data_IF_743049053972
#
_entry.id   IF_743049053972
#
_cell.length_a   1.000
_cell.length_b   1.000
_cell.length_c   1.000
_cell.angle_alpha   90.00
_cell.angle_beta   90.00
_cell.angle_gamma   90.00
#
_symmetry.space_group_name_H-M   'P 1'
#
loop_
_entity.id
_entity.type
_entity.pdbx_description
1 polymer ?
#
# COMPACT_ATOMS: atom_id res chain seq x y z
N UNK A 1 -28.61 -22.35 23.07
CA UNK A 1 -27.47 -23.26 23.88
C UNK A 1 -26.25 -21.96 23.97
N UNK A 2 -25.86 -21.92 24.93
CA UNK A 2 -24.72 -20.88 24.97
C UNK A 2 -23.21 -21.40 25.33
N UNK A 3 -22.63 -20.70 24.14
CA UNK A 3 -21.46 -20.13 24.62
C UNK A 3 -20.63 -18.37 24.13
N UNK A 4 -20.63 -18.12 25.18
CA UNK A 4 -20.28 -16.64 24.90
C UNK A 4 -18.31 -16.86 25.56
N UNK A 5 -17.16 -16.15 25.28
CA UNK A 5 -15.97 -16.26 25.52
C UNK A 5 -15.60 -14.75 25.43
N UNK A 6 -15.41 -14.18 26.08
CA UNK A 6 -14.66 -13.60 27.20
C UNK A 6 -13.22 -12.69 26.71
N UNK A 7 -13.09 -12.44 26.45
CA UNK A 7 -11.02 -11.89 26.01
C UNK A 7 -10.99 -10.92 27.19
N UNK A 8 -9.79 -10.84 27.80
CA UNK A 8 -9.31 -9.89 29.08
C UNK A 8 -8.33 -9.24 28.34
N UNK A 9 -8.52 -7.87 28.79
CA UNK A 9 -7.56 -6.88 28.51
C UNK A 9 -6.82 -6.79 29.67
N UNK A 10 -5.40 -7.15 29.10
CA UNK A 10 -4.60 -6.77 30.02
C UNK A 10 -2.95 -6.24 29.42
N UNK A 11 -2.78 -5.25 29.19
CA UNK A 11 -1.47 -4.27 28.71
C UNK A 11 -1.37 -3.33 30.11
N UNK A 12 -0.57 -3.12 30.74
CA UNK A 12 -0.44 -2.14 31.66
C UNK A 12 1.15 -1.99 31.38
N UNK A 13 1.68 -0.73 30.91
CA UNK A 13 3.06 0.11 30.91
C UNK A 13 3.75 -0.23 32.22
N UNK A 14 4.87 -0.35 32.43
CA UNK A 14 5.71 -0.05 33.24
C UNK A 14 6.38 1.37 32.78
N UNK A 15 6.41 2.36 33.61
CA UNK A 15 7.19 3.65 33.51
C UNK A 15 8.41 2.88 34.41
N UNK A 16 9.76 3.83 33.75
CA UNK A 16 10.88 4.30 34.42
C UNK A 16 11.23 5.99 34.85
N UNK A 17 11.69 5.55 36.23
CA UNK A 17 11.58 7.03 36.49
C UNK A 17 13.54 7.27 36.63
N UNK A 18 13.81 8.39 35.56
CA UNK A 18 14.95 8.76 35.66
C UNK A 18 15.04 9.71 36.77
N UNK A 19 15.92 9.96 38.02
CA UNK A 19 16.67 10.66 38.76
C UNK A 19 17.26 12.01 37.73
N UNK A 20 17.51 12.95 38.48
CA UNK A 20 18.49 14.05 38.23
C UNK A 20 19.73 14.22 39.51
N UNK A 21 20.53 14.44 38.62
CA UNK A 21 21.97 14.62 39.43
C UNK A 21 22.06 16.14 39.25
N UNK A 22 22.14 17.12 40.50
CA UNK A 22 22.55 18.50 40.12
C UNK A 22 24.07 18.48 40.29
N UNK A 23 24.96 19.14 39.69
CA UNK A 23 26.05 19.72 40.00
C UNK A 23 26.19 20.66 39.59
N UNK A 24 27.55 21.51 40.56
CA UNK A 24 27.33 23.22 40.71
C UNK A 24 28.58 23.78 40.28
N UNK A 25 28.41 25.36 40.00
CA UNK A 25 29.72 26.01 39.33
C UNK A 25 30.68 26.33 40.46
N UNK A 26 31.80 26.54 40.12
CA UNK A 26 32.91 27.95 40.73
C UNK A 26 33.21 28.60 39.45
N UNK A 27 33.03 30.37 39.14
CA UNK A 27 33.96 31.18 39.83
C UNK A 27 35.43 31.48 38.99
N UNK A 28 34.81 32.91 38.54
CA UNK A 28 35.92 33.96 37.62
C UNK A 28 37.19 34.09 39.17
N UNK A 29 38.11 34.50 37.85
CA UNK A 29 39.03 35.39 38.21
C UNK A 29 39.73 36.20 37.17
N UNK A 30 39.94 37.39 36.87
CA UNK A 30 40.70 38.70 35.64
C UNK A 30 42.12 38.80 36.24
N UNK A 31 42.67 38.44 34.84
CA UNK A 31 43.60 39.28 34.97
C UNK A 31 44.54 40.05 33.83
N UNK A 32 44.90 40.99 33.15
CA UNK A 32 45.49 41.68 33.02
C UNK A 32 46.14 41.84 31.82
N UNK A 33 45.78 42.63 30.42
CA UNK A 33 46.04 42.50 28.82
C UNK A 33 46.97 42.18 28.37
N UNK A 34 47.48 41.21 27.68
CA UNK A 34 48.65 41.05 26.54
C UNK A 34 48.45 41.69 25.44
N UNK A 35 49.36 42.59 24.70
CA UNK A 35 49.57 42.71 23.55
C UNK A 35 50.32 42.18 22.55
N UNK A 36 49.29 41.50 21.80
CA UNK A 36 49.97 40.71 20.63
C UNK A 36 50.12 41.18 19.08
N UNK A 37 51.39 40.28 18.81
CA UNK A 37 51.64 40.97 17.70
C UNK A 37 51.11 40.16 16.50
N UNK A 38 50.62 41.02 15.14
CA UNK A 38 49.69 40.36 13.95
C UNK A 38 50.38 38.89 13.43
N UNK A 39 51.38 38.72 13.12
CA UNK A 39 51.71 37.74 12.64
C UNK A 39 51.91 36.36 14.06
N UNK A 40 51.60 36.51 15.16
CA UNK A 40 51.13 35.21 16.56
C UNK A 40 49.88 34.84 16.33
N UNK A 41 49.15 35.18 15.46
CA UNK A 41 47.60 35.04 15.90
C UNK A 41 46.96 33.52 14.57
N UNK A 42 46.83 32.71 15.94
CA UNK A 42 46.67 31.00 14.82
C UNK A 42 45.41 31.36 13.93
N UNK A 43 45.64 31.11 12.77
CA UNK A 43 44.48 31.66 11.47
C UNK A 43 43.54 30.42 11.69
N UNK A 44 43.98 29.18 11.98
CA UNK A 44 43.58 27.68 12.08
C UNK A 44 44.02 27.09 13.15
N UNK A 45 43.43 26.93 14.69
CA UNK A 45 43.92 26.43 15.22
C UNK A 45 42.39 24.51 15.50
N UNK A 46 42.89 23.49 15.71
CA UNK A 46 41.88 22.48 15.97
C UNK A 46 41.23 22.82 17.23
N UNK A 47 41.58 23.71 17.71
CA UNK A 47 40.68 23.52 19.15
C UNK A 47 41.04 25.17 19.84
N UNK A 48 39.36 25.99 20.02
CA UNK A 48 39.69 27.66 20.55
C UNK A 48 40.15 27.45 21.85
N UNK A 49 41.52 28.27 22.07
CA UNK A 49 41.54 28.52 23.53
C UNK A 49 40.54 29.05 24.47
N UNK A 50 40.78 29.20 25.31
CA UNK A 50 39.63 29.57 26.34
C UNK A 50 39.67 31.12 26.49
N UNK A 51 38.91 31.54 25.69
CA UNK A 51 38.85 33.21 25.70
C UNK A 51 38.41 33.63 26.66
N UNK A 52 39.44 34.27 27.36
CA UNK A 52 39.60 35.29 28.53
C UNK A 52 39.77 36.85 27.76
N UNK A 53 38.71 37.35 27.32
CA UNK A 53 38.94 38.53 27.41
C UNK A 53 37.63 38.99 25.89
N UNK A 54 37.02 39.77 25.77
CA UNK A 54 36.00 40.37 25.24
C UNK A 54 36.38 40.48 23.30
N UNK A 55 36.20 39.14 22.94
CA UNK A 55 35.09 39.17 21.27
C UNK A 55 33.98 40.64 21.35
N UNK A 56 33.33 40.55 20.73
CA UNK A 56 32.30 40.83 20.73
C UNK A 56 31.80 39.57 20.73
N UNK A 57 30.91 39.11 21.63
CA UNK A 57 30.31 37.73 22.44
C UNK A 57 29.83 37.67 20.65
N UNK A 58 29.62 36.69 19.89
CA UNK A 58 28.84 36.08 18.70
C UNK A 58 27.69 36.19 19.79
N UNK A 59 27.03 37.07 19.60
CA UNK A 59 26.44 37.23 20.09
C UNK A 59 25.36 35.89 20.93
N UNK A 60 25.33 35.88 22.45
CA UNK A 60 24.16 34.94 23.26
C UNK A 60 22.87 34.99 22.40
N UNK A 61 22.64 34.96 20.53
CA UNK A 61 21.44 35.01 20.40
C UNK A 61 20.66 33.98 20.52
N UNK A 62 19.99 34.31 21.81
CA UNK A 62 18.84 32.88 22.50
C UNK A 62 18.10 32.94 21.20
N UNK A 63 18.36 31.38 20.85
CA UNK A 63 17.42 31.29 19.16
C UNK A 63 16.32 31.75 19.35
N UNK A 64 16.32 32.61 17.96
CA UNK A 64 14.86 33.54 18.27
C UNK A 64 13.71 32.37 18.26
N UNK A 65 12.74 32.41 18.96
CA UNK A 65 11.72 31.65 19.01
C UNK A 65 10.94 30.64 17.96
N UNK A 66 11.21 31.10 16.58
CA UNK A 66 10.96 30.59 15.17
C UNK A 66 12.16 29.73 14.37
N UNK A 67 13.24 30.14 15.44
CA UNK A 67 14.71 29.18 14.88
C UNK A 67 14.63 27.78 16.40
N UNK A 68 13.67 28.25 16.82
CA UNK A 68 14.04 26.80 17.82
C UNK A 68 12.29 25.84 17.49
N UNK A 69 11.88 26.58 17.20
CA UNK A 69 10.67 25.99 16.54
C UNK A 69 10.85 25.21 15.14
N UNK A 70 11.42 26.27 14.32
CA UNK A 70 12.28 24.99 13.38
C UNK A 70 12.96 24.08 13.12
N UNK A 71 14.00 24.14 14.54
CA UNK A 71 15.13 23.21 14.96
C UNK A 71 14.15 21.95 15.80
N UNK A 72 13.05 22.15 16.72
CA UNK A 72 12.38 21.24 17.03
C UNK A 72 11.80 20.53 15.68
N UNK A 73 11.26 21.02 14.88
CA UNK A 73 9.96 20.54 13.80
C UNK A 73 11.30 19.50 13.07
N UNK A 74 12.57 19.90 12.84
CA UNK A 74 13.72 19.34 12.26
C UNK A 74 13.86 18.12 13.01
N UNK A 75 14.20 18.07 14.10
CA UNK A 75 14.40 17.01 15.18
C UNK A 75 13.37 15.89 14.91
N UNK A 76 12.31 16.31 15.23
CA UNK A 76 11.14 15.29 15.31
C UNK A 76 11.15 14.51 14.20
N UNK A 77 11.10 15.20 13.18
CA UNK A 77 11.00 14.74 11.50
C UNK A 77 11.89 13.88 11.21
N UNK A 78 13.45 14.29 12.03
CA UNK A 78 14.96 13.39 11.52
C UNK A 78 14.64 12.29 12.26
N UNK A 79 14.11 11.93 13.77
CA UNK A 79 13.88 11.27 14.82
C UNK A 79 12.65 9.90 13.87
N UNK A 80 11.50 10.30 13.38
CA UNK A 80 10.94 9.80 12.86
C UNK A 80 11.39 9.23 11.52
N UNK A 81 12.19 10.12 10.54
CA UNK A 81 12.93 9.13 9.36
C UNK A 81 13.70 8.06 9.96
N UNK A 82 14.21 8.28 10.67
CA UNK A 82 15.61 7.23 11.22
C UNK A 82 14.39 5.73 11.66
N UNK A 83 13.28 6.38 13.04
CA UNK A 83 12.68 4.89 13.32
C UNK A 83 12.16 4.63 11.85
N UNK A 84 11.58 5.24 11.03
CA UNK A 84 10.70 4.48 9.86
C UNK A 84 12.08 3.90 9.18
N UNK A 85 13.09 3.67 8.86
CA UNK A 85 14.24 3.28 8.24
C UNK A 85 14.36 2.26 8.90
N UNK A 86 14.63 2.04 10.40
CA UNK A 86 14.64 1.21 11.18
C UNK A 86 14.02 0.09 10.75
N UNK A 87 12.64 0.62 10.98
CA UNK A 87 11.83 -0.87 10.58
C UNK A 87 11.33 -1.22 9.45
N UNK A 88 11.39 -0.28 7.90
CA UNK A 88 11.78 -0.80 7.04
C UNK A 88 13.00 -2.02 6.69
N UNK A 89 14.19 -1.50 7.22
CA UNK A 89 15.03 -2.23 7.30
C UNK A 89 14.75 -4.11 8.06
N UNK A 90 14.38 -3.91 9.15
CA UNK A 90 13.26 -5.35 9.20
C UNK A 90 12.49 -5.82 8.66
N UNK A 91 11.75 -5.17 8.27
CA UNK A 91 10.42 -5.31 7.58
C UNK A 91 11.06 -6.21 6.09
N UNK A 92 12.13 -5.20 5.55
CA UNK A 92 12.83 -6.05 4.15
C UNK A 92 13.42 -7.42 4.61
N UNK A 93 14.38 -7.46 5.86
CA UNK A 93 15.05 -8.43 6.02
C UNK A 93 14.63 -9.91 6.43
N UNK A 94 13.24 -9.54 6.84
CA UNK A 94 12.07 -10.73 7.50
C UNK A 94 11.28 -11.39 6.35
N UNK A 95 11.47 -9.86 5.16
CA UNK A 95 10.54 -10.34 3.50
C UNK A 95 11.35 -11.24 3.21
N UNK A 96 12.52 -10.76 3.21
CA UNK A 96 13.70 -11.52 2.22
C UNK A 96 13.94 -12.98 2.97
N UNK A 97 14.60 -12.96 4.35
CA UNK A 97 14.39 -14.68 5.08
C UNK A 97 12.85 -15.49 4.92
N UNK A 98 11.54 -14.82 4.97
CA UNK A 98 10.50 -15.38 4.76
C UNK A 98 10.34 -15.99 3.01
N UNK A 99 10.86 -14.95 2.07
CA UNK A 99 10.93 -15.56 0.65
C UNK A 99 11.92 -16.46 0.41
N UNK A 100 13.24 -16.79 0.99
CA UNK A 100 13.79 -17.69 1.52
C UNK A 100 13.18 -19.18 1.64
N UNK A 101 12.62 -19.38 3.09
CA UNK A 101 12.24 -19.67 3.68
C UNK A 101 10.78 -20.75 3.00
N UNK A 102 10.21 -19.81 2.05
CA UNK A 102 9.14 -20.26 1.50
C UNK A 102 9.66 -20.95 0.13
N UNK A 103 9.89 -20.46 -0.48
CA UNK A 103 10.85 -21.53 -1.82
C UNK A 103 11.21 -22.93 -1.60
N UNK A 104 11.82 -23.54 -0.48
CA UNK A 104 11.96 -24.43 -0.42
C UNK A 104 10.64 -25.19 -0.31
N UNK A 105 9.93 -24.53 0.28
CA UNK A 105 8.30 -25.48 0.66
C UNK A 105 7.42 -25.50 -0.44
N UNK A 106 7.80 -24.16 -1.55
CA UNK A 106 7.21 -24.41 -2.73
C UNK A 106 7.59 -25.83 -3.28
N UNK A 107 9.10 -25.67 -3.41
CA UNK A 107 9.33 -26.69 -4.31
C UNK A 107 9.14 -28.14 -3.72
N UNK A 108 9.30 -28.18 -2.99
CA UNK A 108 8.70 -29.47 -1.84
C UNK A 108 7.12 -29.92 -2.43
N UNK A 109 5.89 -28.99 -2.30
CA UNK A 109 4.97 -28.96 -2.65
C UNK A 109 4.57 -29.49 -3.85
N UNK A 110 5.33 -28.83 -4.81
CA UNK A 110 5.46 -29.08 -6.36
C UNK A 110 5.73 -30.77 -6.91
N UNK A 111 6.84 -31.11 -6.33
CA UNK A 111 7.21 -32.69 -6.37
C UNK A 111 5.76 -33.26 -6.17
N UNK A 112 6.03 -34.26 -7.66
CA UNK A 112 4.88 -34.91 -7.87
C UNK A 112 4.46 -36.09 -6.71
N UNK A 113 5.11 -36.91 -6.15
CA UNK A 113 4.90 -37.61 -4.74
C UNK A 113 4.45 -37.33 -3.71
N UNK A 114 4.28 -36.05 -3.65
CA UNK A 114 3.81 -35.54 -2.33
C UNK A 114 1.98 -34.99 -2.71
N UNK A 115 1.49 -35.91 -2.71
CA UNK A 115 0.12 -35.81 -3.08
C UNK A 115 -0.70 -35.01 -1.58
N UNK A 116 -0.48 -36.07 -0.71
CA UNK A 116 -0.75 -35.64 0.42
C UNK A 116 -0.68 -34.10 1.28
N UNK A 117 0.56 -33.82 1.12
CA UNK A 117 0.78 -32.00 1.34
C UNK A 117 0.38 -31.35 0.42
N UNK A 118 0.04 -31.46 -1.05
CA UNK A 118 -1.20 -30.99 -1.55
C UNK A 118 -2.12 -30.33 -1.49
N UNK A 119 -2.87 -31.64 -1.04
CA UNK A 119 -4.32 -31.61 -0.42
C UNK A 119 -4.48 -30.78 0.42
N UNK A 120 -2.94 -31.14 1.69
CA UNK A 120 -3.56 -30.57 3.17
C UNK A 120 -3.04 -28.79 2.75
N UNK A 121 -2.56 -28.58 1.88
CA UNK A 121 -2.14 -26.82 1.46
C UNK A 121 -3.56 -26.33 1.25
N UNK A 122 -4.16 -26.78 -0.25
CA UNK A 122 -5.24 -26.59 -0.77
C UNK A 122 -6.41 -26.84 0.10
N UNK A 123 -6.67 -27.48 1.26
CA UNK A 123 -7.73 -27.66 2.39
C UNK A 123 -7.50 -26.39 3.29
N UNK A 124 -5.94 -25.85 3.19
CA UNK A 124 -6.12 -25.12 4.36
C UNK A 124 -6.49 -23.29 3.68
N UNK A 125 -6.31 -23.42 2.59
CA UNK A 125 -6.43 -22.08 1.12
C UNK A 125 -7.99 -21.67 1.46
N UNK A 126 -8.79 -23.43 1.13
CA UNK A 126 -10.40 -23.66 1.40
C UNK A 126 -10.75 -23.12 2.66
N UNK A 127 -10.08 -23.59 3.47
CA UNK A 127 -10.54 -23.23 5.24
C UNK A 127 -9.97 -21.71 5.39
N UNK A 128 -9.32 -21.30 4.84
CA UNK A 128 -8.47 -19.63 5.63
C UNK A 128 -9.79 -18.79 4.52
N UNK A 129 -9.87 -18.65 3.50
CA UNK A 129 -11.19 -18.47 2.44
C UNK A 129 -12.59 -18.75 3.46
N UNK A 130 -12.66 -19.66 3.34
CA UNK A 130 -14.40 -19.76 4.58
C UNK A 130 -14.01 -19.11 5.54
N UNK A 131 -13.06 -18.88 6.55
CA UNK A 131 -13.03 -18.06 7.88
C UNK A 131 -13.09 -16.87 7.33
N UNK A 132 -12.51 -16.11 6.00
CA UNK A 132 -12.82 -14.50 5.46
C UNK A 132 -14.23 -14.51 5.15
N UNK A 133 -15.26 -15.77 4.74
CA UNK A 133 -16.08 -15.57 4.29
C UNK A 133 -17.59 -15.48 5.10
N UNK A 134 -17.12 -16.07 6.60
CA UNK A 134 -18.14 -16.24 7.32
C UNK A 134 -19.00 -15.38 7.89
N UNK A 135 -18.29 -13.96 7.91
CA UNK A 135 -19.16 -12.64 7.82
C UNK A 135 -20.71 -12.54 6.83
N UNK A 136 -20.68 -13.05 5.75
CA UNK A 136 -21.65 -12.87 4.65
C UNK A 136 -22.43 -14.36 5.02
N UNK A 137 -23.17 -14.27 3.95
CA UNK A 137 -24.58 -15.75 3.58
C UNK A 137 -24.00 -16.48 2.80
N UNK A 138 -24.46 -18.14 2.54
CA UNK A 138 -24.10 -19.11 2.15
C UNK A 138 -22.96 -18.70 0.66
N UNK A 139 -23.47 -18.26 -0.29
CA UNK A 139 -22.82 -17.96 -1.57
C UNK A 139 -21.63 -17.38 -1.33
N UNK A 140 -21.28 -16.00 -0.50
CA UNK A 140 -20.37 -15.05 0.37
C UNK A 140 -19.64 -16.54 0.82
N UNK A 141 -19.82 -17.51 1.39
CA UNK A 141 -18.67 -18.58 1.92
C UNK A 141 -18.25 -19.20 0.97
N UNK A 142 -19.25 -19.84 0.10
CA UNK A 142 -18.71 -20.42 -0.93
C UNK A 142 -17.79 -19.96 -1.91
N UNK A 143 -17.62 -18.76 -2.41
CA UNK A 143 -17.15 -17.76 -3.13
C UNK A 143 -15.35 -17.71 -2.67
N UNK A 144 -15.65 -17.58 -1.03
CA UNK A 144 -13.78 -16.80 -0.66
C UNK A 144 -13.75 -18.68 -0.48
N UNK A 145 -14.14 -19.37 0.19
CA UNK A 145 -13.81 -20.74 0.19
C UNK A 145 -12.86 -21.46 -0.90
N UNK A 146 -13.64 -21.50 -1.97
CA UNK A 146 -13.49 -22.11 -3.57
C UNK A 146 -12.12 -20.57 -3.94
N UNK A 147 -12.15 -19.26 -3.98
CA UNK A 147 -11.28 -18.58 -4.66
C UNK A 147 -9.66 -19.04 -3.11
N UNK A 148 -9.89 -19.23 -2.05
CA UNK A 148 -8.77 -19.80 -1.38
C UNK A 148 -8.45 -21.03 -1.62
N UNK A 149 -8.98 -22.08 -1.89
CA UNK A 149 -8.74 -23.49 -2.80
C UNK A 149 -7.37 -22.85 -4.01
N UNK A 150 -8.36 -22.66 -4.70
CA UNK A 150 -7.94 -22.44 -6.14
C UNK A 150 -6.74 -21.45 -6.11
N UNK A 151 -6.47 -20.18 -5.57
CA UNK A 151 -4.94 -19.97 -5.25
C UNK A 151 -4.07 -20.44 -4.15
N UNK A 152 -4.19 -21.72 -3.88
CA UNK A 152 -3.48 -22.60 -3.18
C UNK A 152 -2.87 -23.38 -4.18
N UNK A 153 -4.44 -24.16 -5.01
CA UNK A 153 -4.19 -25.25 -5.75
C UNK A 153 -3.18 -24.47 -7.18
N UNK A 154 -3.37 -22.96 -7.80
CA UNK A 154 -2.39 -22.45 -8.72
C UNK A 154 -1.22 -22.42 -8.37
N UNK A 155 -1.21 -22.35 -6.83
CA UNK A 155 0.75 -22.52 -6.53
C UNK A 155 1.23 -23.82 -6.35
N UNK A 156 0.21 -24.85 -6.23
CA UNK A 156 0.69 -26.26 -6.38
C UNK A 156 0.92 -26.97 -7.67
N UNK A 157 -0.38 -26.45 -8.68
CA UNK A 157 0.07 -27.07 -9.44
C UNK A 157 -0.34 -26.03 -10.59
N UNK A 158 0.90 -25.13 -11.11
CA UNK A 158 0.93 -23.92 -11.95
C UNK A 158 0.97 -24.37 -13.40
N UNK A 159 1.45 -25.84 -13.68
CA UNK A 159 1.68 -26.28 -15.19
C UNK A 159 -0.15 -26.79 -15.56
N UNK A 160 -0.59 -26.94 -15.03
CA UNK A 160 -2.03 -27.25 -14.90
C UNK A 160 -2.81 -25.93 -15.22
N UNK A 161 -2.57 -25.48 -13.89
CA UNK A 161 -3.19 -24.05 -14.08
C UNK A 161 -3.28 -22.69 -15.28
N UNK A 162 -1.96 -22.99 -15.56
CA UNK A 162 -1.93 -22.33 -17.02
C UNK A 162 -2.79 -22.78 -18.21
N UNK A 163 -2.59 -24.33 -18.28
CA UNK A 163 -3.70 -25.07 -19.47
C UNK A 163 -5.11 -24.75 -19.14
N UNK A 164 -5.44 -25.14 -17.85
CA UNK A 164 -7.11 -24.53 -17.33
C UNK A 164 -7.56 -23.50 -17.94
N UNK A 165 -6.72 -22.25 -17.49
CA UNK A 165 -6.89 -21.35 -17.42
C UNK A 165 -7.03 -20.53 -19.18
N UNK A 166 -6.08 -21.40 -20.14
CA UNK A 166 -6.31 -21.20 -21.30
C UNK A 166 -7.72 -21.50 -21.77
N UNK A 167 -7.79 -22.92 -21.92
CA UNK A 167 -8.93 -23.98 -22.24
C UNK A 167 -10.25 -23.02 -22.01
N UNK A 168 -10.47 -22.64 -20.10
CA UNK A 168 -11.44 -22.14 -19.34
C UNK A 168 -11.56 -20.24 -19.94
N UNK A 169 -10.93 -19.80 -20.75
CA UNK A 169 -10.71 -18.37 -21.35
C UNK A 169 -11.90 -18.84 -22.54
N UNK A 170 -11.20 -19.64 -23.13
CA UNK A 170 -11.66 -20.28 -24.66
C UNK A 170 -12.98 -20.21 -24.33
N UNK A 171 -13.44 -21.11 -23.45
CA UNK A 171 -14.56 -21.52 -23.38
C UNK A 171 -15.46 -20.71 -22.53
N UNK A 172 -14.83 -19.98 -21.85
CA UNK A 172 -15.91 -19.07 -21.40
C UNK A 172 -16.46 -18.05 -21.97
N UNK A 173 -15.17 -17.84 -23.18
CA UNK A 173 -15.70 -16.16 -24.40
C UNK A 173 -16.99 -16.76 -25.27
N UNK A 174 -17.44 -18.13 -24.99
CA UNK A 174 -18.37 -19.12 -25.85
C UNK A 174 -19.31 -18.39 -25.00
N UNK A 175 -19.29 -19.15 -23.70
CA UNK A 175 -20.38 -19.16 -22.49
C UNK A 175 -21.04 -17.25 -22.78
N UNK A 176 -20.26 -16.58 -22.77
CA UNK A 176 -20.32 -15.65 -22.23
C UNK A 176 -21.02 -15.10 -23.69
N UNK A 177 -20.67 -15.22 -25.19
CA UNK A 177 -21.37 -14.96 -26.21
C UNK A 177 -22.61 -15.45 -26.04
N UNK A 178 -23.10 -16.29 -25.69
CA UNK A 178 -24.61 -17.20 -26.00
C UNK A 178 -25.07 -16.36 -24.73
N UNK A 179 -25.03 -15.90 -23.29
CA UNK A 179 -25.87 -14.77 -22.57
C UNK A 179 -25.88 -13.61 -22.93
N UNK A 180 -24.92 -13.27 -23.47
CA UNK A 180 -25.15 -11.80 -24.45
C UNK A 180 -26.32 -11.55 -25.30
N UNK A 181 -26.32 -12.90 -25.75
CA UNK A 181 -26.96 -13.13 -27.00
C UNK A 181 -28.62 -13.28 -26.65
N UNK A 182 -28.51 -14.38 -25.38
CA UNK A 182 -29.83 -14.38 -24.97
C UNK A 182 -30.42 -12.88 -24.40
N UNK A 183 -29.95 -12.21 -23.29
CA UNK A 183 -30.31 -10.75 -23.04
C UNK A 183 -30.68 -10.03 -23.89
N UNK A 184 -29.59 -10.34 -25.08
CA UNK A 184 -30.54 -9.21 -26.59
C UNK A 184 -31.73 -9.83 -27.32
N UNK A 185 -32.04 -11.09 -26.84
CA UNK A 185 -33.11 -11.81 -27.48
C UNK A 185 -32.86 -12.23 -29.25
N UNK A 186 -31.98 -12.26 -29.37
CA UNK A 186 -31.16 -12.33 -30.68
C UNK A 186 -31.94 -14.46 -30.74
N UNK A 187 -32.51 -14.97 -32.26
CA UNK A 187 -32.73 -16.06 -32.16
C UNK A 187 -31.79 -16.84 -33.12
N UNK A 188 -32.01 -17.75 -33.12
CA UNK A 188 -31.13 -19.16 -33.23
C UNK A 188 -30.55 -18.68 -34.85
N UNK A 189 -31.45 -18.11 -35.50
CA UNK A 189 -31.76 -18.15 -36.99
C UNK A 189 -30.84 -16.82 -37.83
N UNK A 190 -30.11 -16.09 -36.92
CA UNK A 190 -29.59 -14.66 -37.42
C UNK A 190 -27.86 -14.66 -36.66
N UNK A 191 -27.14 -14.06 -37.46
CA UNK A 191 -25.91 -14.24 -37.32
C UNK A 191 -25.30 -13.70 -35.72
N UNK A 192 -24.59 -14.54 -34.79
CA UNK A 192 -24.36 -13.99 -33.47
C UNK A 192 -23.48 -12.49 -33.36
N UNK A 193 -24.34 -12.43 -32.49
CA UNK A 193 -23.87 -10.47 -32.60
C UNK A 193 -22.06 -10.98 -31.94
N UNK A 194 -21.48 -10.29 -32.31
CA UNK A 194 -20.07 -10.17 -32.10
C UNK A 194 -19.47 -9.47 -30.54
N UNK A 195 -19.23 -10.19 -29.29
CA UNK A 195 -19.05 -9.88 -27.95
C UNK A 195 -18.25 -8.12 -28.56
N UNK A 196 -18.24 -7.18 -27.89
CA UNK A 196 -17.56 -6.14 -27.53
C UNK A 196 -16.27 -6.65 -27.42
N UNK A 197 -15.31 -6.58 -27.93
CA UNK A 197 -14.16 -7.40 -27.91
C UNK A 197 -13.59 -7.23 -26.69
N UNK A 198 -13.94 -8.47 -25.95
CA UNK A 198 -13.34 -8.48 -24.15
C UNK A 198 -12.03 -8.58 -24.61
N UNK A 199 -11.73 -7.86 -23.04
CA UNK A 199 -9.80 -7.68 -22.93
C UNK A 199 -9.20 -8.67 -23.05
N UNK A 200 -8.09 -8.41 -24.14
CA UNK A 200 -7.21 -9.88 -24.03
C UNK A 200 -6.84 -10.26 -22.54
N UNK A 201 -6.93 -11.21 -22.06
CA UNK A 201 -6.78 -12.02 -21.03
C UNK A 201 -5.32 -11.87 -20.58
N UNK A 202 -5.11 -10.82 -19.80
CA UNK A 202 -4.09 -10.31 -19.37
C UNK A 202 -2.98 -11.20 -19.02
N UNK A 203 -1.75 -11.56 -19.44
CA UNK A 203 -0.75 -12.59 -19.34
C UNK A 203 -0.03 -11.85 -17.98
N UNK A 204 -0.29 -11.18 -17.49
CA UNK A 204 0.60 -10.57 -15.81
C UNK A 204 -1.09 -9.87 -15.40
N UNK A 205 -0.58 -10.56 -13.64
CA UNK A 205 -1.51 -9.53 -12.95
C UNK A 205 -1.45 -8.08 -13.08
N UNK A 206 -0.31 -7.54 -13.18
CA UNK A 206 -0.03 -6.21 -13.22
C UNK A 206 -1.32 -5.43 -14.23
N UNK A 207 -1.35 -6.45 -15.79
CA UNK A 207 -1.86 -5.26 -16.55
C UNK A 207 -3.53 -5.86 -16.21
N UNK A 208 -3.75 -7.07 -14.92
CA UNK A 208 -4.87 -7.59 -14.77
C UNK A 208 -5.63 -6.28 -14.37
N UNK A 209 -4.73 -5.94 -12.88
CA UNK A 209 -5.26 -4.94 -12.48
C UNK A 209 -5.54 -3.08 -13.10
N UNK A 210 -4.58 -3.10 -13.71
CA UNK A 210 -4.40 -1.77 -14.51
C UNK A 210 -5.87 -1.80 -15.33
N UNK A 211 -5.87 -3.02 -16.31
CA UNK A 211 -7.38 -2.82 -17.07
C UNK A 211 -8.35 -2.36 -15.96
N UNK A 212 -8.53 -3.22 -15.08
CA UNK A 212 -9.76 -2.82 -13.70
C UNK A 212 -9.68 -1.90 -13.51
N UNK A 213 -8.84 -0.94 -13.12
CA UNK A 213 -8.19 0.08 -12.59
C UNK A 213 -9.00 1.22 -13.76
N UNK A 214 -8.55 1.07 -15.15
CA UNK A 214 -8.86 2.04 -15.91
C UNK A 214 -10.57 1.98 -16.62
N UNK A 215 -11.08 0.70 -16.35
CA UNK A 215 -12.09 0.47 -16.66
C UNK A 215 -13.29 0.81 -15.57
N UNK A 216 -12.91 0.50 -14.53
CA UNK A 216 -13.51 1.30 -13.06
C UNK A 216 -13.45 2.97 -13.28
N UNK A 217 -12.27 3.08 -13.94
CA UNK A 217 -12.05 4.98 -13.89
C UNK A 217 -12.92 5.39 -15.17
N UNK A 218 -13.30 4.32 -16.06
CA UNK A 218 -14.16 5.31 -17.33
C UNK A 218 -16.09 4.99 -16.53
N UNK A 219 -16.34 4.36 -15.74
CA UNK A 219 -17.47 3.86 -15.22
C UNK A 219 -17.77 5.51 -14.16
N UNK A 220 -16.82 5.02 -13.14
CA UNK A 220 -16.45 6.23 -12.80
C UNK A 220 -16.67 7.90 -13.32
N UNK A 221 -15.56 7.99 -14.35
CA UNK A 221 -15.66 9.26 -15.05
C UNK A 221 -17.30 9.72 -15.77
N UNK A 222 -17.32 8.28 -16.49
CA UNK A 222 -19.06 8.81 -16.73
C UNK A 222 -20.35 9.29 -16.11
N UNK A 223 -20.42 9.17 -14.86
CA UNK A 223 -21.25 9.91 -14.08
C UNK A 223 -21.14 11.19 -13.49
N UNK A 224 -20.27 11.85 -13.88
CA UNK A 224 -19.56 13.06 -13.55
C UNK A 224 -20.60 14.12 -14.51
N UNK A 225 -21.22 13.80 -15.90
CA UNK A 225 -21.78 14.57 -16.96
C UNK A 225 -23.47 14.36 -16.13
N UNK A 226 -23.99 15.40 -15.68
CA UNK A 226 -25.02 15.69 -15.66
C UNK A 226 -25.80 15.57 -16.77
N UNK A 227 -27.32 15.49 -17.22
CA UNK A 227 -27.80 15.39 -18.31
C UNK A 227 -28.26 16.67 -18.62
N UNK A 228 -27.94 17.29 -19.76
CA UNK A 228 -27.76 18.25 -20.68
C UNK A 228 -29.59 18.55 -21.14
N UNK A 229 -30.44 18.71 -20.37
CA UNK A 229 -31.74 18.82 -20.49
C UNK A 229 -31.12 20.65 -21.34
N UNK A 230 -31.33 20.90 -22.27
CA UNK A 230 -31.19 22.44 -23.01
C UNK A 230 -31.79 22.37 -24.25
N UNK A 231 -32.97 22.66 -24.64
CA UNK A 231 -33.80 23.67 -25.29
C UNK A 231 -33.24 23.35 -26.82
N UNK A 232 -34.40 22.80 -27.65
CA UNK A 232 -34.79 22.91 -28.56
C UNK A 232 -35.42 23.97 -28.88
N UNK A 233 -35.05 25.38 -29.85
CA UNK A 233 -35.65 26.69 -30.07
C UNK A 233 -34.97 27.32 -31.21
N UNK A 234 -35.77 27.77 -32.09
CA UNK A 234 -35.39 28.75 -33.02
C UNK A 234 -34.20 28.16 -34.78
N UNK A 235 -34.20 27.81 -35.56
CA UNK A 235 -35.61 28.90 -36.20
C UNK A 235 -35.43 28.29 -37.82
N UNK A 236 -36.51 28.47 -38.32
CA UNK A 236 -36.50 28.44 -39.64
C UNK A 236 -38.03 28.78 -40.49
N UNK A 237 -38.76 30.00 -40.72
CA UNK A 237 -38.99 30.95 -41.71
C UNK A 237 -39.92 30.25 -41.92
N UNK A 238 -41.51 30.68 -41.79
CA UNK A 238 -42.83 30.76 -42.37
C UNK A 238 -42.29 31.20 -44.15
N UNK A 239 -43.34 30.78 -44.58
CA UNK A 239 -44.50 31.59 -44.94
C UNK A 239 -45.67 30.63 -45.49
N UNK A 240 -47.19 31.12 -45.14
CA UNK A 240 -48.13 31.88 -45.63
C UNK A 240 -49.30 30.67 -46.28
N UNK A 241 -50.41 30.80 -46.19
CA UNK A 241 -51.68 30.46 -47.23
C UNK A 241 -51.81 29.07 -46.96
N UNK A 242 -53.52 28.80 -47.11
CA UNK A 242 -54.57 29.54 -47.12
C UNK A 242 -55.97 28.91 -46.72
N UNK A 243 -56.97 29.45 -46.47
CA UNK A 243 -58.64 29.10 -45.83
C UNK A 243 -58.54 28.47 -44.76
#
# INVERSE_FOLDING_TARGET
MFFGTVIPRCFLPTAVVIAETKGTQPQDQQNPGHICRPSELPIYTSDPPPLSGSTPEEENQKPNFIENSVRTVRHTFGKYTEEITAYERVAKQSFDESKQNIAWLIDYLRQEDNTLPKAGAISIGALTGLIFGLRGGFFKRTIYATTGALGMASVCYPKEASEYAQVGAVEGKKYLTIAYNFVYGVKKDEPPLELPSLPKVPTSLTEAWNSIKSTASSFISDNSTTPKVEDVKNSASIPKSAN
#
